data_IF_538283154986
#
_entry.id   IF_538283154986
#
_cell.length_a   1.000
_cell.length_b   1.000
_cell.length_c   1.000
_cell.angle_alpha   90.00
_cell.angle_beta   90.00
_cell.angle_gamma   90.00
#
_symmetry.space_group_name_H-M   'P 1'
#
loop_
_entity.id
_entity.type
_entity.pdbx_description
1 polymer ?
#
# COMPACT_ATOMS: atom_id res chain seq x y z
N UNK A 1 -24.59 6.75 -32.44
CA UNK A 1 -23.94 5.26 -31.07
C UNK A 1 -23.82 4.17 -32.01
N UNK A 2 -22.34 3.44 -31.66
CA UNK A 2 -22.17 2.18 -32.23
C UNK A 2 -22.80 1.20 -31.20
N UNK A 3 -22.69 0.36 -31.89
CA UNK A 3 -23.37 -0.82 -31.09
C UNK A 3 -22.31 -1.47 -30.38
N UNK A 4 -22.76 -1.82 -28.82
CA UNK A 4 -21.64 -2.82 -27.98
C UNK A 4 -21.88 -4.10 -28.45
N UNK A 5 -20.45 -4.62 -28.54
CA UNK A 5 -20.50 -5.85 -28.85
C UNK A 5 -21.01 -6.87 -28.03
N UNK A 6 -21.32 -8.24 -28.21
CA UNK A 6 -22.01 -8.88 -27.03
C UNK A 6 -21.17 -8.81 -25.72
N UNK A 7 -19.69 -9.10 -25.79
CA UNK A 7 -18.84 -8.84 -24.74
C UNK A 7 -18.64 -8.01 -23.99
N UNK A 8 -18.81 -6.77 -24.45
CA UNK A 8 -18.54 -4.86 -23.72
C UNK A 8 -20.51 -5.56 -23.20
N UNK A 9 -21.35 -5.69 -23.85
CA UNK A 9 -22.43 -6.03 -23.01
C UNK A 9 -22.30 -6.93 -21.66
N UNK A 10 -22.00 -7.86 -22.17
CA UNK A 10 -21.67 -9.02 -20.68
C UNK A 10 -20.68 -7.86 -19.71
N UNK A 11 -19.83 -7.48 -20.24
CA UNK A 11 -18.89 -6.30 -18.76
C UNK A 11 -19.61 -5.62 -18.39
N UNK A 12 -20.64 -4.97 -19.11
CA UNK A 12 -21.46 -3.76 -18.78
C UNK A 12 -22.74 -4.80 -17.57
N UNK A 13 -22.94 -5.92 -17.86
CA UNK A 13 -24.04 -6.32 -16.99
C UNK A 13 -23.19 -6.89 -15.76
N UNK A 14 -22.08 -7.05 -15.67
CA UNK A 14 -21.28 -7.74 -14.23
C UNK A 14 -21.19 -6.94 -13.55
N UNK A 15 -20.67 -5.47 -14.18
CA UNK A 15 -20.65 -4.44 -13.45
C UNK A 15 -21.47 -3.69 -12.57
N UNK A 16 -22.87 -3.44 -13.57
CA UNK A 16 -23.81 -3.08 -12.69
C UNK A 16 -24.56 -4.04 -11.91
N UNK A 17 -24.43 -5.16 -11.89
CA UNK A 17 -25.02 -6.16 -11.05
C UNK A 17 -24.05 -6.37 -10.51
N UNK A 18 -23.18 -5.72 -9.74
CA UNK A 18 -22.03 -5.61 -8.39
C UNK A 18 -21.22 -7.33 -8.57
N UNK A 19 -21.14 -7.46 -9.79
CA UNK A 19 -20.58 -9.03 -9.70
C UNK A 19 -18.70 -8.56 -10.05
N UNK A 20 -17.88 -9.32 -9.97
CA UNK A 20 -16.66 -10.06 -9.76
C UNK A 20 -15.95 -9.65 -11.42
N UNK A 21 -14.65 -9.09 -11.74
CA UNK A 21 -14.52 -9.25 -13.15
C UNK A 21 -13.49 -10.44 -13.06
N UNK A 22 -12.68 -11.55 -13.15
CA UNK A 22 -12.13 -12.43 -13.25
C UNK A 22 -11.57 -12.23 -14.26
N UNK A 23 -9.72 -13.37 -14.24
CA UNK A 23 -8.73 -12.99 -15.20
C UNK A 23 -8.83 -13.76 -16.50
N UNK A 24 -10.04 -14.69 -16.37
CA UNK A 24 -10.25 -15.09 -17.66
C UNK A 24 -11.27 -14.59 -18.61
N UNK A 25 -12.25 -13.87 -17.84
CA UNK A 25 -12.92 -12.80 -18.65
C UNK A 25 -13.02 -12.01 -19.21
N UNK A 26 -13.38 -11.20 -20.43
CA UNK A 26 -13.49 -10.56 -21.55
C UNK A 26 -13.55 -9.19 -20.53
N UNK A 27 -12.48 -8.30 -20.25
CA UNK A 27 -12.56 -6.63 -20.06
C UNK A 27 -12.17 -6.08 -21.54
N UNK A 28 -12.59 -4.71 -21.48
CA UNK A 28 -12.07 -3.65 -21.79
C UNK A 28 -10.37 -3.18 -21.58
N UNK A 29 -9.97 -2.90 -22.59
CA UNK A 29 -8.29 -2.76 -22.67
C UNK A 29 -8.03 -1.48 -21.83
N UNK A 30 -9.13 -0.80 -21.86
CA UNK A 30 -8.97 0.70 -21.29
C UNK A 30 -9.03 0.44 -19.14
N UNK A 31 -9.71 -0.69 -19.22
CA UNK A 31 -10.07 -2.08 -17.58
C UNK A 31 -8.98 -2.06 -17.46
N UNK A 32 -8.21 -2.78 -18.12
CA UNK A 32 -7.43 -4.16 -17.90
C UNK A 32 -5.94 -2.26 -17.58
N UNK A 33 -5.61 -1.77 -18.63
CA UNK A 33 -4.52 -1.09 -18.63
C UNK A 33 -4.71 -0.21 -16.78
N UNK A 34 -6.28 0.65 -16.67
CA UNK A 34 -6.22 1.11 -15.95
C UNK A 34 -6.06 0.41 -13.49
N UNK A 35 -6.45 -0.83 -14.11
CA UNK A 35 -5.95 -1.75 -13.24
C UNK A 35 -4.53 -2.13 -12.99
N UNK A 36 -3.70 -2.24 -14.11
CA UNK A 36 -2.47 -2.68 -14.04
C UNK A 36 -1.60 -1.19 -13.18
N UNK A 37 -2.25 -0.44 -14.07
CA UNK A 37 -1.32 0.83 -13.66
C UNK A 37 -1.94 1.15 -11.97
N UNK A 38 -3.07 0.82 -11.39
CA UNK A 38 -3.43 1.31 -10.06
C UNK A 38 -2.66 0.15 -8.86
N UNK A 39 -2.77 -0.61 -9.33
CA UNK A 39 -2.59 -2.18 -8.60
C UNK A 39 -0.90 -1.92 -8.62
N UNK A 40 -0.21 -1.78 -9.51
CA UNK A 40 1.28 -1.81 -9.79
C UNK A 40 1.68 -0.54 -9.03
N UNK A 41 1.43 0.44 -9.06
CA UNK A 41 0.98 1.66 -8.25
C UNK A 41 1.24 1.43 -6.40
N UNK A 42 0.22 0.80 -6.44
CA UNK A 42 -0.04 0.22 -5.14
C UNK A 42 0.78 -0.81 -4.72
N UNK A 43 1.31 -1.52 -5.26
CA UNK A 43 2.58 -2.68 -4.86
C UNK A 43 3.69 -1.78 -4.96
N UNK A 44 3.70 -0.81 -5.40
CA UNK A 44 5.02 0.21 -5.60
C UNK A 44 5.41 1.23 -4.27
N UNK A 45 3.76 1.34 -4.09
CA UNK A 45 4.12 1.88 -2.55
C UNK A 45 3.95 0.82 -0.95
N UNK A 46 4.09 0.09 -1.62
CA UNK A 46 3.89 -0.97 -0.22
C UNK A 46 6.13 -0.89 -0.51
N UNK A 47 6.53 -1.41 -1.34
CA UNK A 47 7.83 -1.54 -1.51
C UNK A 47 9.04 -0.46 -1.26
N UNK A 48 8.13 0.71 -1.50
CA UNK A 48 8.74 1.99 -1.28
C UNK A 48 8.71 2.74 0.17
N UNK A 49 7.10 2.15 0.75
CA UNK A 49 6.91 2.62 2.02
C UNK A 49 8.06 2.27 3.20
N UNK A 50 8.48 0.34 2.99
CA UNK A 50 9.65 0.13 3.71
C UNK A 50 10.88 1.11 4.17
N UNK A 51 11.01 2.08 3.11
CA UNK A 51 12.13 2.75 3.62
C UNK A 51 12.13 3.62 4.37
N UNK A 52 11.50 4.11 4.40
CA UNK A 52 11.25 5.33 6.13
C UNK A 52 11.29 5.04 7.11
N UNK A 53 10.45 3.89 7.20
CA UNK A 53 10.29 2.93 8.29
C UNK A 53 11.59 1.87 8.44
N UNK A 54 11.81 1.60 7.86
CA UNK A 54 13.21 0.83 7.53
C UNK A 54 14.34 1.53 8.22
N UNK A 55 14.57 2.60 8.05
CA UNK A 55 15.48 3.92 8.38
C UNK A 55 15.55 3.50 10.22
N UNK A 56 14.36 3.52 11.10
CA UNK A 56 14.15 3.31 12.18
C UNK A 56 14.36 2.04 12.98
N UNK A 57 14.30 0.45 12.10
CA UNK A 57 14.44 -0.59 12.78
C UNK A 57 15.85 -0.67 13.38
N UNK A 58 16.78 -0.26 13.39
CA UNK A 58 17.72 -0.70 13.95
C UNK A 58 18.31 0.95 15.37
N UNK A 59 17.36 2.05 15.13
CA UNK A 59 17.02 3.01 15.98
C UNK A 59 16.10 2.62 16.98
N UNK A 60 15.22 1.81 16.93
CA UNK A 60 13.78 1.93 18.04
C UNK A 60 14.21 1.85 19.54
N UNK A 61 13.63 2.88 20.33
CA UNK A 61 13.87 2.76 21.71
C UNK A 61 14.00 1.62 22.37
N UNK A 62 12.80 0.48 22.04
CA UNK A 62 12.77 -0.74 22.86
C UNK A 62 12.77 -1.69 21.99
N UNK A 63 13.29 -2.80 22.75
CA UNK A 63 12.97 -4.32 21.68
C UNK A 63 11.38 -4.56 21.46
N UNK A 64 10.64 -4.42 22.27
CA UNK A 64 9.14 -4.48 21.78
C UNK A 64 8.85 -3.56 21.03
N UNK A 65 8.85 -2.19 20.53
CA UNK A 65 8.72 -1.51 19.53
C UNK A 65 9.34 -2.02 18.26
N UNK A 66 10.56 -2.14 18.25
CA UNK A 66 12.00 -3.01 17.61
C UNK A 66 11.38 -3.93 17.22
N UNK A 67 10.54 -5.20 17.77
CA UNK A 67 9.77 -5.82 16.96
C UNK A 67 8.88 -5.92 16.68
N UNK A 68 7.83 -4.92 16.86
CA UNK A 68 7.03 -4.21 16.14
C UNK A 68 6.99 -4.11 14.91
N UNK A 69 8.04 -3.08 14.82
CA UNK A 69 8.46 -2.25 13.32
C UNK A 69 9.29 -3.17 12.24
N UNK A 70 9.61 -4.24 12.82
CA UNK A 70 10.12 -5.59 12.13
C UNK A 70 8.95 -6.29 11.20
N UNK A 71 7.83 -6.44 12.36
CA UNK A 71 6.58 -7.45 11.63
C UNK A 71 6.06 -6.53 10.93
N UNK A 72 5.79 -5.30 11.40
CA UNK A 72 5.23 -4.27 9.73
C UNK A 72 5.51 -4.41 8.82
N UNK A 73 7.01 -3.82 8.88
CA UNK A 73 8.02 -3.94 7.53
C UNK A 73 7.87 -5.52 7.12
N UNK A 74 8.01 -6.41 7.40
CA UNK A 74 8.08 -7.66 6.96
C UNK A 74 6.60 -7.84 6.63
N UNK A 75 5.34 -7.47 6.77
CA UNK A 75 4.16 -7.69 6.57
C UNK A 75 4.20 -6.70 5.14
N UNK A 76 4.43 -5.51 4.58
CA UNK A 76 4.31 -4.19 3.65
C UNK A 76 5.00 -5.46 2.53
N UNK A 77 6.57 -5.87 2.96
CA UNK A 77 7.25 -6.62 1.86
C UNK A 77 6.13 -7.71 1.34
N UNK A 78 4.84 -8.45 2.44
CA UNK A 78 4.01 -9.24 1.96
C UNK A 78 3.13 -8.65 0.97
N UNK A 79 2.62 -7.46 1.43
CA UNK A 79 1.17 -6.88 0.56
C UNK A 79 1.96 -6.43 -0.79
N UNK A 80 3.54 -5.94 -1.00
CA UNK A 80 3.59 -5.55 -2.42
C UNK A 80 3.60 -6.88 -3.19
N UNK A 81 3.70 -8.32 -2.58
CA UNK A 81 3.98 -9.88 -3.52
C UNK A 81 2.56 -10.29 -3.75
N UNK A 82 1.90 -9.90 -2.73
CA UNK A 82 -0.14 -9.93 -2.98
C UNK A 82 -0.27 -8.80 -4.18
N UNK A 83 0.05 -8.26 -4.07
CA UNK A 83 -0.60 -6.77 -5.20
C UNK A 83 0.50 -6.99 -6.26
N UNK A 84 1.50 -7.47 -6.20
CA UNK A 84 2.02 -7.80 -7.73
C UNK A 84 2.03 -9.01 -8.32
N UNK A 85 0.97 -9.86 -7.68
CA UNK A 85 0.59 -10.85 -7.98
C UNK A 85 -0.95 -10.82 -8.19
N UNK A 86 -1.38 -10.16 -7.97
CA UNK A 86 -3.20 -9.50 -8.32
C UNK A 86 -2.65 -8.82 -10.02
N UNK A 87 -1.72 -8.09 -9.80
CA UNK A 87 -1.43 -7.05 -11.01
C UNK A 87 -0.81 -8.08 -12.43
N UNK A 88 -0.46 -9.14 -12.10
CA UNK A 88 0.31 -10.38 -12.97
C UNK A 88 -1.17 -11.39 -13.89
N UNK A 89 -1.93 -11.24 -12.55
CA UNK A 89 -2.95 -12.17 -13.56
C UNK A 89 -3.71 -11.19 -14.31
N UNK A 90 -3.54 -9.68 -14.97
CA UNK A 90 -3.79 -8.78 -16.06
C UNK A 90 -2.92 -8.79 -16.87
N UNK A 91 -1.68 -9.89 -16.91
CA UNK A 91 -0.58 -10.18 -17.94
C UNK A 91 0.13 -9.32 -18.12
N UNK A 92 0.71 -8.52 -17.14
CA UNK A 92 2.32 -7.78 -16.72
C UNK A 92 3.18 -8.39 -16.47
N UNK A 93 4.28 -8.35 -16.32
CA UNK A 93 5.22 -9.49 -15.51
C UNK A 93 5.76 -8.62 -14.55
N UNK A 94 5.96 -8.79 -13.19
CA UNK A 94 6.26 -7.94 -12.34
C UNK A 94 7.76 -7.73 -12.06
N UNK A 95 8.89 -7.88 -13.31
CA UNK A 95 10.08 -7.23 -13.54
C UNK A 95 9.41 -6.07 -14.05
N UNK A 96 8.79 -6.17 -15.25
CA UNK A 96 8.33 -4.93 -15.98
C UNK A 96 7.59 -3.64 -15.02
N UNK A 97 7.12 -4.36 -13.73
CA UNK A 97 6.54 -3.23 -13.15
C UNK A 97 7.38 -2.53 -12.43
N UNK A 98 8.82 -3.62 -11.99
CA UNK A 98 9.71 -3.05 -11.28
C UNK A 98 10.50 -2.30 -12.08
N UNK A 99 11.03 -2.76 -13.38
CA UNK A 99 11.78 -1.77 -14.34
C UNK A 99 11.32 0.11 -14.52
N UNK A 100 9.72 -0.09 -14.67
CA UNK A 100 8.92 0.84 -14.66
C UNK A 100 8.76 1.64 -13.40
N UNK A 101 8.77 1.02 -11.90
CA UNK A 101 9.48 1.82 -10.73
C UNK A 101 10.69 2.41 -10.99
N UNK A 102 11.59 1.85 -11.39
CA UNK A 102 12.96 2.34 -10.88
C UNK A 102 13.54 3.26 -11.70
N UNK A 103 12.85 3.08 -13.64
CA UNK A 103 12.94 4.12 -14.41
C UNK A 103 12.05 5.70 -13.71
N UNK A 104 10.88 5.22 -12.93
CA UNK A 104 10.66 6.44 -12.64
C UNK A 104 8.99 7.00 -13.97
N UNK A 105 8.77 5.88 -14.58
CA UNK A 105 7.90 5.96 -15.85
C UNK A 105 6.52 5.26 -14.71
N UNK A 106 6.48 4.48 -13.64
CA UNK A 106 5.40 4.50 -12.25
C UNK A 106 5.54 5.17 -11.27
N UNK A 107 4.30 5.55 -10.60
CA UNK A 107 4.52 6.18 -8.94
C UNK A 107 4.19 5.22 -8.02
N UNK A 108 4.45 5.91 -7.23
CA UNK A 108 4.02 5.19 -5.66
C UNK A 108 3.51 6.38 -4.87
N UNK A 109 2.88 6.14 -4.00
CA UNK A 109 1.79 6.84 -2.67
C UNK A 109 2.80 7.84 -2.71
N UNK A 110 2.80 9.52 -2.62
CA UNK A 110 3.51 10.50 -1.96
C UNK A 110 3.99 10.73 -0.93
N UNK A 111 2.94 10.07 -0.01
CA UNK A 111 3.66 9.83 1.34
C UNK A 111 5.04 9.43 1.95
N UNK A 112 5.53 8.64 0.83
CA UNK A 112 6.54 7.78 1.08
C UNK A 112 7.94 8.59 0.68
N UNK A 113 7.46 9.92 0.10
CA UNK A 113 8.69 11.00 -0.26
C UNK A 113 8.98 12.20 1.12
N UNK A 114 8.11 12.14 2.45
CA UNK A 114 8.38 12.76 3.34
C UNK A 114 9.46 12.34 4.06
N UNK A 115 10.37 13.16 4.74
CA UNK A 115 11.20 12.35 6.05
C UNK A 115 11.03 12.03 7.13
N UNK A 116 11.44 11.00 7.96
CA UNK A 116 11.22 10.64 9.16
C UNK A 116 12.34 10.71 10.23
N UNK A 117 12.93 11.72 10.20
CA UNK A 117 13.81 12.32 11.66
C UNK A 117 14.01 12.33 12.92
N UNK A 118 12.51 11.73 13.64
CA UNK A 118 12.25 11.20 14.81
C UNK A 118 11.77 10.19 15.05
N UNK A 119 11.76 9.26 16.36
CA UNK A 119 11.00 7.84 16.76
C UNK A 119 9.54 8.73 16.51
N UNK A 120 8.80 9.35 16.66
CA UNK A 120 7.62 10.22 16.84
C UNK A 120 6.89 9.89 15.69
N UNK A 121 7.68 10.34 14.44
CA UNK A 121 7.22 9.39 12.69
C UNK A 121 6.61 8.33 12.45
N UNK A 122 7.44 7.32 13.51
CA UNK A 122 6.82 5.96 13.20
C UNK A 122 5.09 5.66 13.87
N UNK A 123 4.94 6.65 14.71
CA UNK A 123 3.72 6.52 15.25
C UNK A 123 3.07 7.23 14.60
N UNK A 124 3.56 8.41 13.54
CA UNK A 124 2.55 9.65 12.66
C UNK A 124 2.48 8.73 11.49
N UNK A 125 3.56 7.91 11.00
CA UNK A 125 3.10 7.22 9.58
C UNK A 125 2.33 6.15 10.38
N UNK A 126 2.28 5.33 11.33
CA UNK A 126 1.40 4.10 11.59
C UNK A 126 0.14 4.52 12.16
N UNK A 127 0.00 5.97 12.55
CA UNK A 127 -1.44 6.24 13.08
C UNK A 127 -1.85 6.60 11.75
N UNK A 128 -1.73 7.75 11.07
CA UNK A 128 -2.00 8.95 10.06
C UNK A 128 -1.98 8.19 8.56
N UNK A 129 -0.45 7.43 8.40
CA UNK A 129 -0.36 7.04 6.94
C UNK A 129 -1.23 5.93 7.01
N UNK A 130 -1.14 4.97 7.74
CA UNK A 130 -1.70 3.64 7.66
C UNK A 130 -3.21 4.02 8.02
N UNK A 131 -3.56 4.61 8.53
CA UNK A 131 -5.13 4.83 8.94
C UNK A 131 -5.53 5.63 7.57
N UNK A 132 -5.08 6.61 6.86
CA UNK A 132 -5.48 6.89 5.49
C UNK A 132 -5.30 6.08 4.19
N UNK A 133 -4.10 4.96 4.74
CA UNK A 133 -4.40 3.63 3.55
C UNK A 133 -5.40 3.26 3.89
N UNK A 134 -5.70 2.26 5.46
CA UNK A 134 -6.43 1.58 4.86
C UNK A 134 -8.65 2.33 5.35
N UNK A 135 -8.68 3.27 5.25
CA UNK A 135 -9.65 4.07 4.66
C UNK A 135 -9.94 3.90 3.48
N UNK A 136 -8.73 4.26 2.50
CA UNK A 136 -8.84 3.85 0.93
C UNK A 136 -8.97 1.78 1.20
N UNK A 137 -8.17 1.41 1.71
CA UNK A 137 -8.08 0.16 1.46
C UNK A 137 -9.59 -0.32 1.54
N UNK A 138 -10.12 -0.35 2.72
CA UNK A 138 -11.00 -1.10 3.04
C UNK A 138 -12.51 -1.40 1.88
N UNK A 139 -12.83 0.01 1.16
CA UNK A 139 -13.76 0.08 0.11
C UNK A 139 -13.37 -0.44 -1.34
N UNK A 140 -11.65 -0.95 -1.42
CA UNK A 140 -11.13 -1.68 -2.51
C UNK A 140 -11.40 -3.04 -2.33
N UNK A 141 -11.64 -3.52 -0.96
CA UNK A 141 -12.36 -4.68 -1.22
C UNK A 141 -13.08 -5.11 -1.81
N UNK A 142 -14.34 -4.41 -1.95
CA UNK A 142 -15.11 -4.44 -3.18
C UNK A 142 -15.12 -3.84 -4.69
N UNK A 143 -13.69 -4.05 -4.90
CA UNK A 143 -13.07 -3.52 -6.70
C UNK A 143 -13.79 -4.48 -7.26
N UNK A 144 -14.53 -3.95 -8.74
CA UNK A 144 -14.65 -4.74 -9.43
C UNK A 144 -14.15 -5.75 -10.10
N UNK A 145 -12.66 -5.68 -9.64
CA UNK A 145 -11.60 -6.81 -10.05
C UNK A 145 -11.40 -7.50 -9.19
N UNK A 146 -11.60 -9.03 -9.47
CA UNK A 146 -11.82 -10.32 -7.79
C UNK A 146 -10.26 -10.01 -7.34
N UNK A 147 -9.45 -10.67 -8.39
CA UNK A 147 -8.05 -10.43 -7.55
C UNK A 147 -7.35 -9.36 -6.77
N UNK A 148 -7.68 -8.16 -7.19
CA UNK A 148 -7.64 -6.90 -6.52
C UNK A 148 -8.01 -6.85 -5.15
N UNK A 149 -9.91 -7.14 -5.11
CA UNK A 149 -10.71 -6.77 -4.22
C UNK A 149 -9.75 -8.02 -2.85
N UNK A 150 -9.35 -9.31 -3.37
CA UNK A 150 -9.69 -10.16 -2.54
C UNK A 150 -7.60 -9.98 -1.78
N UNK A 151 -7.23 -9.03 -2.28
CA UNK A 151 -5.90 -9.00 -2.43
C UNK A 151 -5.98 -7.79 -0.97
N UNK A 152 -6.83 -7.02 -0.84
CA UNK A 152 -7.26 -6.30 -0.54
C UNK A 152 -8.11 -6.52 1.21
N UNK A 153 -8.81 -7.35 1.00
CA UNK A 153 -9.37 -8.03 2.14
C UNK A 153 -8.03 -8.86 2.89
N UNK A 154 -6.93 -9.28 2.62
CA UNK A 154 -5.77 -9.95 3.17
C UNK A 154 -4.81 -8.86 3.76
N UNK A 155 -4.63 -7.94 2.87
CA UNK A 155 -3.98 -7.05 3.65
C UNK A 155 -4.58 -5.62 4.39
N UNK A 156 -5.97 -5.54 4.25
CA UNK A 156 -6.57 -4.87 5.53
C UNK A 156 -6.62 -5.64 6.84
N UNK A 157 -6.82 -7.08 6.65
CA UNK A 157 -7.06 -7.75 7.90
C UNK A 157 -5.38 -7.60 8.66
N UNK A 158 -4.34 -7.39 8.18
CA UNK A 158 -3.03 -7.17 8.69
C UNK A 158 -2.70 -5.60 9.36
N UNK A 159 -2.91 -4.48 8.30
CA UNK A 159 -2.52 -3.28 8.63
C UNK A 159 -3.26 -2.75 9.34
N UNK A 160 -4.74 -3.21 9.77
CA UNK A 160 -5.67 -2.86 10.68
C UNK A 160 -4.49 -2.75 12.50
N UNK A 161 -3.83 -4.13 12.23
CA UNK A 161 -3.21 -4.25 13.48
C UNK A 161 -1.93 -2.80 13.15
N UNK A 162 -1.19 -2.76 12.48
CA UNK A 162 -0.24 -1.75 12.22
C UNK A 162 -0.28 -0.85 12.32
N UNK A 163 -1.87 -0.39 12.44
CA UNK A 163 -2.33 1.29 12.64
C UNK A 163 -2.31 1.62 13.49
N UNK A 164 -2.95 0.70 14.58
CA UNK A 164 -3.11 0.61 16.08
C UNK A 164 -2.10 0.43 16.65
N UNK A 165 -1.12 -0.08 16.27
CA UNK A 165 0.45 0.04 17.18
C UNK A 165 1.21 1.28 16.55
N UNK A 166 0.80 2.13 15.49
CA UNK A 166 1.18 3.35 15.18
C UNK A 166 0.49 4.72 16.23
N UNK A 167 -0.66 4.49 16.39
CA UNK A 167 -1.60 5.28 17.42
C UNK A 167 -0.68 4.56 19.21
N UNK A 168 -0.90 3.46 19.39
CA UNK A 168 0.14 3.59 20.72
C UNK A 168 1.51 3.78 20.93
N UNK A 169 2.07 3.83 19.97
CA UNK A 169 3.57 5.08 20.05
C UNK A 169 3.11 6.48 20.42
N UNK A 170 2.15 7.16 19.86
CA UNK A 170 2.03 8.41 19.77
C UNK A 170 1.20 8.91 21.38
N UNK A 171 0.41 7.79 21.77
CA UNK A 171 -0.13 7.45 22.95
C UNK A 171 0.84 7.82 24.04
N UNK A 172 1.98 6.50 23.51
CA UNK A 172 2.58 6.40 25.04
C UNK A 172 3.78 7.66 24.92
N UNK A 173 4.40 8.48 23.59
CA UNK A 173 4.77 9.48 23.98
C UNK A 173 4.09 10.36 24.13
N UNK A 174 2.57 11.12 24.31
CA UNK A 174 2.07 12.25 24.55
C UNK A 174 1.85 11.81 26.35
N UNK A 175 1.82 10.63 26.48
CA UNK A 175 2.09 10.54 28.05
C UNK A 175 3.41 10.53 28.88
N UNK A 176 4.34 11.00 28.28
CA UNK A 176 5.47 10.85 28.59
C UNK A 176 6.30 12.64 29.01
N UNK A 177 7.15 12.68 28.66
CA UNK A 177 8.43 13.84 29.41
C UNK A 177 7.51 14.82 28.27
N UNK A 178 8.10 15.90 28.89
CA UNK A 178 7.78 17.34 27.38
C UNK A 178 8.42 16.95 26.22
N UNK A 179 9.73 16.63 26.04
CA UNK A 179 10.12 16.21 25.16
C UNK A 179 9.45 14.93 24.38
N UNK A 180 8.93 14.41 25.13
CA UNK A 180 7.97 13.05 24.00
C UNK A 180 6.73 13.45 23.67
N UNK A 181 6.16 14.37 24.28
CA UNK A 181 5.08 15.33 23.92
C UNK A 181 5.37 16.23 22.34
N UNK A 182 6.39 17.43 22.62
CA UNK A 182 6.98 17.84 21.46
C UNK A 182 7.04 17.15 20.48
N UNK A 183 7.47 16.10 19.92
CA UNK A 183 7.87 15.12 19.53
C UNK A 183 6.93 14.13 18.77
N UNK A 184 6.11 14.16 19.50
CA UNK A 184 4.77 13.41 19.27
C UNK A 184 4.37 14.38 18.53
N UNK A 185 4.18 15.97 18.92
CA UNK A 185 3.27 16.59 17.67
C UNK A 185 3.84 17.09 17.05
N UNK A 186 5.26 17.52 17.04
CA UNK A 186 6.05 17.99 15.11
C UNK A 186 5.80 16.86 14.43
N UNK A 187 5.61 15.30 14.42
CA UNK A 187 5.36 14.19 13.96
C UNK A 187 3.81 14.45 13.36
N UNK A 188 2.94 14.88 13.96
CA UNK A 188 1.64 14.65 13.92
C UNK A 188 1.61 15.99 12.88
N UNK A 189 2.38 17.31 12.87
CA UNK A 189 1.94 18.70 12.09
C UNK A 189 2.95 18.23 10.87
N UNK A 190 3.89 17.29 11.25
CA UNK A 190 4.69 16.90 9.42
C UNK A 190 3.50 15.73 8.70
N UNK A 191 3.23 15.20 9.62
CA UNK A 191 2.41 14.07 8.77
C UNK A 191 1.06 14.66 8.16
N UNK A 192 0.35 15.36 9.16
CA UNK A 192 -0.91 15.16 8.72
C UNK A 192 -1.43 15.66 7.32
N UNK A 193 -1.08 17.39 6.97
CA UNK A 193 -1.47 17.49 5.54
C UNK A 193 -1.01 16.46 4.59
N UNK A 194 0.34 15.67 4.32
CA UNK A 194 0.45 14.31 3.69
C UNK A 194 -0.05 13.09 3.50
N UNK A 195 -0.82 12.62 4.65
CA UNK A 195 -1.65 11.89 4.76
C UNK A 195 -3.06 12.49 4.08
N UNK A 196 -3.34 13.64 4.07
CA UNK A 196 -4.82 13.87 3.60
C UNK A 196 -4.47 13.62 1.86
N UNK A 197 -3.34 14.05 1.54
CA UNK A 197 -2.90 13.96 0.32
C UNK A 197 -3.57 12.68 -0.75
N UNK A 198 -2.81 11.83 0.42
CA UNK A 198 -3.45 10.37 -0.45
C UNK A 198 -4.36 10.02 -0.95
N UNK A 199 -5.69 10.55 -0.52
CA UNK A 199 -6.95 10.21 -1.17
C UNK A 199 -6.62 10.94 -2.70
N UNK A 200 -5.45 11.56 -2.90
CA UNK A 200 -5.52 12.38 -4.45
C UNK A 200 -5.95 13.79 -4.14
N UNK A 201 -6.03 14.51 -5.71
CA UNK A 201 -6.63 15.42 -6.01
C UNK A 201 -7.92 15.73 -5.53
N UNK A 202 -9.05 16.77 -5.92
CA UNK A 202 -10.12 17.12 -5.13
C UNK A 202 -10.60 16.38 -6.77
N UNK A 203 -12.14 16.06 -6.65
CA UNK A 203 -13.25 15.23 -7.46
C UNK A 203 -12.32 15.99 -8.82
N UNK A 204 -13.20 16.98 -8.91
CA UNK A 204 -13.06 18.05 -10.29
C UNK A 204 -11.66 18.24 -10.93
N UNK A 205 -10.71 18.01 -10.33
CA UNK A 205 -9.30 17.58 -10.89
C UNK A 205 -8.94 16.40 -10.72
N UNK A 206 -9.70 15.37 -10.80
CA UNK A 206 -9.37 13.80 -10.49
C UNK A 206 -9.92 13.08 -12.11
N UNK A 207 -8.64 12.90 -13.06
CA UNK A 207 -8.92 12.86 -14.41
C UNK A 207 -9.85 11.18 -14.49
N UNK A 208 -9.25 10.63 -13.73
CA UNK A 208 -9.41 8.90 -14.02
C UNK A 208 -10.81 8.48 -12.82
N UNK A 209 -11.25 9.09 -12.08
CA UNK A 209 -12.47 9.08 -11.03
C UNK A 209 -13.49 8.70 -11.70
N UNK A 210 -13.90 9.49 -12.58
CA UNK A 210 -15.71 9.00 -13.65
C UNK A 210 -15.54 7.82 -13.87
N UNK A 211 -14.01 7.39 -15.02
CA UNK A 211 -14.29 6.19 -15.46
C UNK A 211 -14.01 4.82 -14.21
N UNK A 212 -13.05 5.21 -13.46
CA UNK A 212 -12.86 4.16 -12.29
C UNK A 212 -14.05 3.68 -11.11
N UNK A 213 -15.12 5.09 -11.22
CA UNK A 213 -16.22 4.41 -10.36
C UNK A 213 -17.30 4.05 -11.39
N UNK A 214 -17.44 4.27 -12.92
CA UNK A 214 -18.36 3.66 -13.54
C UNK A 214 -18.00 2.34 -13.35
N UNK A 215 -16.64 1.91 -13.63
CA UNK A 215 -16.10 0.55 -13.64
C UNK A 215 -15.88 -0.17 -12.47
N UNK A 216 -16.57 0.57 -11.19
CA UNK A 216 -16.91 0.25 -9.78
C UNK A 216 -15.22 -0.16 -9.30
N UNK A 217 -14.30 0.15 -9.83
CA UNK A 217 -12.90 -0.07 -9.48
C UNK A 217 -12.52 0.93 -8.45
N UNK A 218 -13.15 1.91 -8.35
CA UNK A 218 -13.08 2.43 -6.99
C UNK A 218 -14.47 3.44 -6.91
N UNK A 219 -14.70 3.11 -5.12
CA UNK A 219 -15.96 3.32 -5.01
C UNK A 219 -16.99 4.16 -4.18
N UNK A 220 -16.10 5.45 -3.83
CA UNK A 220 -15.89 6.50 -3.62
C UNK A 220 -15.57 7.01 -3.86
N UNK A 221 -15.67 8.57 -3.70
CA UNK A 221 -14.52 9.43 -4.53
C UNK A 221 -13.45 9.99 -3.53
N UNK A 222 -12.36 11.03 -4.05
CA UNK A 222 -11.34 10.94 -3.12
C UNK A 222 -11.69 12.15 -1.64
N UNK A 223 -12.43 12.95 -2.23
CA UNK A 223 -13.14 13.89 -1.34
C UNK A 223 -14.13 13.01 -0.32
N UNK A 224 -14.84 12.00 -0.73
CA UNK A 224 -15.66 11.41 0.08
C UNK A 224 -14.54 10.52 1.16
N UNK A 225 -13.96 9.92 0.83
CA UNK A 225 -12.74 8.93 1.55
C UNK A 225 -12.09 10.16 2.42
N UNK A 226 -11.47 11.25 1.50
CA UNK A 226 -10.47 12.02 2.88
C UNK A 226 -11.23 12.58 3.97
N UNK A 227 -12.85 13.05 4.03
CA UNK A 227 -13.89 13.81 4.81
C UNK A 227 -14.28 12.33 5.74
N UNK A 228 -14.51 11.44 5.25
CA UNK A 228 -14.45 10.02 6.47
C UNK A 228 -13.21 9.89 7.28
N UNK A 229 -11.93 9.53 6.78
CA UNK A 229 -10.92 9.65 7.10
C UNK A 229 -10.73 11.03 8.13
N UNK A 230 -11.31 12.56 8.09
CA UNK A 230 -11.03 13.81 8.89
C UNK A 230 -12.00 12.99 9.91
N UNK A 231 -13.25 12.52 9.66
CA UNK A 231 -13.81 12.22 10.61
C UNK A 231 -13.77 11.00 12.16
N UNK A 232 -13.18 10.15 11.37
CA UNK A 232 -12.31 8.94 12.54
C UNK A 232 -11.44 9.70 13.01
N UNK A 233 -10.36 10.48 12.68
CA UNK A 233 -9.22 11.70 13.09
C UNK A 233 -9.33 12.34 14.26
N UNK A 234 -10.65 13.13 14.02
CA UNK A 234 -10.56 14.07 14.98
C UNK A 234 -10.65 13.36 16.38
N UNK A 235 -11.92 12.63 16.59
CA UNK A 235 -11.74 11.84 18.21
C UNK A 235 -10.68 11.04 18.57
N UNK A 236 -9.59 10.64 17.46
CA UNK A 236 -8.54 9.74 17.92
C UNK A 236 -7.34 11.16 18.43
N UNK A 237 -7.33 12.29 17.64
CA UNK A 237 -6.39 13.54 18.01
C UNK A 237 -6.48 14.04 19.69
N UNK A 238 -7.88 13.55 19.87
CA UNK A 238 -8.29 14.50 21.38
C UNK A 238 -8.15 13.03 22.13
N UNK A 239 -8.04 12.36 22.14
CA UNK A 239 -7.92 10.64 22.83
C UNK A 239 -6.11 10.91 23.16
N UNK A 240 -5.60 10.71 21.80
CA UNK A 240 -3.93 11.39 22.00
C UNK A 240 -3.10 12.34 22.64
N UNK A 241 -4.29 13.66 22.76
CA UNK A 241 -4.25 14.53 23.35
C UNK A 241 -3.25 15.31 22.24
N UNK A 242 -3.27 15.48 21.06
CA UNK A 242 -2.02 15.79 20.20
C UNK A 242 -3.57 16.97 19.18
N UNK A 243 -2.73 18.31 19.22
CA UNK A 243 -3.39 19.38 18.10
C UNK A 243 -3.21 18.71 16.54
N UNK A 244 -4.17 18.74 15.51
CA UNK A 244 -4.00 18.71 14.55
C UNK A 244 -3.93 20.07 13.81
N UNK A 245 -2.92 20.15 12.95
CA UNK A 245 -1.85 21.43 12.41
C UNK A 245 -2.83 21.86 11.39
N UNK A 246 -4.50 22.16 11.85
CA UNK A 246 -5.20 22.95 10.79
C UNK A 246 -5.84 23.91 11.70
N UNK A 247 -5.40 25.18 11.21
CA UNK A 247 -6.59 26.71 12.25
C UNK A 247 -7.98 26.30 12.06
N UNK A 248 -8.03 25.87 10.44
CA UNK A 248 -9.91 26.20 10.29
C UNK A 248 -10.63 24.80 10.69
N UNK A 249 -9.89 23.86 10.98
CA UNK A 249 -10.68 22.36 10.82
C UNK A 249 -12.10 22.85 12.51
N UNK A 250 -13.01 22.72 12.10
CA UNK A 250 -14.11 22.59 12.87
C UNK A 250 -15.07 21.57 12.34
N UNK A 251 -16.61 21.12 13.01
CA UNK A 251 -17.66 20.97 12.48
C UNK A 251 -18.17 21.98 11.59
N UNK A 252 -19.21 21.69 10.42
CA UNK A 252 -19.78 22.59 10.01
C UNK A 252 -21.03 21.40 10.48
N UNK A 253 -22.12 22.40 11.09
CA UNK A 253 -23.67 21.75 11.16
C UNK A 253 -24.28 21.65 9.94
N UNK A 254 -24.51 22.43 9.12
CA UNK A 254 -25.41 22.83 7.94
C UNK A 254 -24.67 22.18 6.97
N UNK A 255 -23.47 21.66 6.45
CA UNK A 255 -23.15 20.83 5.88
C UNK A 255 -22.78 18.98 6.59
N UNK A 256 -23.13 19.00 7.52
CA UNK A 256 -22.83 18.37 8.93
C UNK A 256 -21.42 17.15 7.75
N UNK A 257 -20.36 17.79 8.12
CA UNK A 257 -19.29 17.30 7.70
C UNK A 257 -18.07 18.22 8.51
N UNK A 258 -16.85 17.93 8.43
CA UNK A 258 -15.56 18.72 8.64
C UNK A 258 -15.31 19.68 7.50
N UNK A 259 -15.36 21.28 8.00
CA UNK A 259 -14.43 22.11 7.31
C UNK A 259 -13.17 21.82 7.63
N UNK A 260 -12.11 21.86 6.18
CA UNK A 260 -10.83 21.66 6.82
C UNK A 260 -10.24 22.92 6.22
N UNK A 261 -8.72 23.18 6.19
CA UNK A 261 -7.34 24.29 5.72
C UNK A 261 -7.62 23.54 4.55
N UNK A 262 -7.28 24.62 3.19
CA UNK A 262 -6.82 23.78 1.90
C UNK A 262 -5.38 23.74 1.84
N UNK A 263 -6.01 22.01 1.36
CA UNK A 263 -4.31 21.27 0.95
C UNK A 263 -3.53 22.11 0.28
N UNK A 264 -2.31 22.01 0.31
CA UNK A 264 -1.36 22.30 -1.03
C UNK A 264 -1.16 21.34 -2.11
N UNK A 265 -1.81 22.12 -2.88
CA UNK A 265 -1.97 21.43 -4.33
C UNK A 265 -0.91 21.70 -5.12
N UNK A 266 0.08 22.78 -5.10
CA UNK A 266 1.43 23.24 -5.67
C UNK A 266 2.45 21.85 -5.07
N UNK A 267 2.04 21.72 -4.01
CA UNK A 267 3.31 21.00 -3.17
C UNK A 267 2.88 19.08 -3.47
N UNK A 268 1.73 19.37 -3.65
CA UNK A 268 1.12 17.92 -4.36
C UNK A 268 1.60 17.14 -5.49
N UNK A 269 1.14 18.23 -6.81
CA UNK A 269 2.21 18.15 -7.86
C UNK A 269 3.68 18.40 -8.26
N UNK A 270 4.41 18.72 -7.30
CA UNK A 270 5.63 18.75 -7.23
C UNK A 270 5.95 17.06 -6.86
N UNK A 271 5.32 16.92 -5.73
CA UNK A 271 5.78 15.66 -5.03
C UNK A 271 5.77 14.59 -6.07
N UNK A 272 4.31 14.42 -6.74
CA UNK A 272 4.02 13.52 -8.17
C UNK A 272 4.70 13.55 -9.02
N UNK A 273 5.77 14.48 -9.67
CA UNK A 273 6.48 15.34 -10.57
C UNK A 273 7.54 14.74 -10.07
N UNK A 274 7.90 14.00 -8.56
CA UNK A 274 9.55 13.96 -8.52
C UNK A 274 10.49 14.55 -7.85
N UNK A 275 9.95 15.76 -7.61
CA UNK A 275 10.36 16.88 -7.11
C UNK A 275 10.57 16.92 -5.75
N UNK A 276 9.64 16.10 -5.03
CA UNK A 276 9.16 16.09 -3.20
C UNK A 276 10.40 15.78 -2.54
N UNK A 277 10.97 15.81 -1.18
CA UNK A 277 12.05 15.87 -0.40
C UNK A 277 12.71 14.60 -0.36
N UNK A 278 12.31 13.48 -0.96
CA UNK A 278 12.81 12.52 -0.86
C UNK A 278 12.69 11.50 -2.21
N UNK A 279 12.16 11.79 -3.03
CA UNK A 279 11.96 11.27 -4.19
C UNK A 279 12.88 11.15 -5.37
N UNK A 280 14.12 11.63 -5.29
CA UNK A 280 15.24 11.00 -6.30
C UNK A 280 15.99 9.90 -4.99
N UNK A 281 15.74 9.86 -3.69
CA UNK A 281 16.46 9.32 -2.64
C UNK A 281 15.96 8.34 -2.56
N UNK A 282 14.37 7.76 -2.67
CA UNK A 282 13.68 6.72 -2.50
C UNK A 282 14.05 5.80 -3.98
N UNK A 283 13.70 6.74 -5.19
CA UNK A 283 14.31 6.24 -6.36
C UNK A 283 15.61 5.45 -6.08
N UNK A 284 16.93 6.35 -6.24
CA UNK A 284 17.90 5.61 -6.06
C UNK A 284 18.08 4.72 -5.20
N UNK A 285 17.85 4.73 -3.47
CA UNK A 285 17.88 3.41 -3.08
C UNK A 285 17.12 2.17 -3.56
N UNK A 286 16.49 1.83 -4.25
CA UNK A 286 15.70 0.91 -4.91
C UNK A 286 16.35 0.58 -6.25
N UNK A 287 17.04 1.58 -6.40
CA UNK A 287 17.73 1.24 -8.07
C UNK A 287 19.29 0.42 -7.52
N UNK A 288 19.76 1.40 -6.65
CA UNK A 288 21.00 0.58 -6.24
C UNK A 288 20.57 -1.13 -5.50
N UNK A 289 19.56 -1.02 -5.19
CA UNK A 289 19.01 -2.58 -4.25
C UNK A 289 18.89 -3.87 -5.29
N UNK A 290 18.15 -3.20 -6.12
CA UNK A 290 18.05 -3.73 -7.77
C UNK A 290 19.60 -4.12 -7.96
N UNK A 291 20.21 -3.10 -8.64
CA UNK A 291 21.15 -3.30 -9.07
C UNK A 291 22.27 -4.04 -8.53
N UNK A 292 22.44 -4.06 -7.28
CA UNK A 292 23.83 -4.22 -6.39
C UNK A 292 23.04 -5.95 -6.37
N UNK A 293 22.04 -6.33 -6.42
CA UNK A 293 21.58 -7.49 -6.11
C UNK A 293 21.24 -8.19 -7.33
N UNK A 294 21.56 -7.63 -8.62
CA UNK A 294 21.85 -8.88 -9.41
C UNK A 294 22.59 -9.45 -9.62
N UNK A 295 23.93 -9.71 -9.19
CA UNK A 295 24.67 -10.98 -8.91
C UNK A 295 23.92 -12.11 -8.12
N UNK A 296 23.15 -12.12 -7.01
CA UNK A 296 22.49 -12.72 -6.69
C UNK A 296 21.44 -13.51 -6.85
N UNK A 297 20.84 -12.63 -7.70
CA UNK A 297 19.74 -12.98 -8.71
C UNK A 297 19.84 -14.12 -9.73
N UNK A 298 21.05 -13.80 -10.62
CA UNK A 298 22.05 -14.46 -11.30
C UNK A 298 22.46 -15.79 -10.77
N UNK A 299 23.22 -15.60 -10.11
CA UNK A 299 23.31 -17.11 -9.15
C UNK A 299 22.01 -17.79 -8.68
N UNK A 300 21.34 -17.64 -8.70
CA UNK A 300 20.30 -18.52 -7.70
C UNK A 300 19.58 -18.68 -9.25
N UNK A 301 19.41 -18.15 -10.46
CA UNK A 301 18.84 -18.69 -12.09
C UNK A 301 19.88 -19.93 -12.25
N UNK A 302 21.21 -19.61 -12.21
CA UNK A 302 22.19 -20.50 -12.84
C UNK A 302 21.76 -22.13 -11.67
N UNK A 303 22.00 -21.50 -10.56
CA UNK A 303 21.72 -22.65 -9.48
C UNK A 303 20.82 -23.46 -10.03
N UNK A 304 19.19 -22.78 -10.41
CA UNK A 304 18.15 -23.38 -10.08
C UNK A 304 18.15 -24.30 -11.82
N UNK A 305 19.13 -24.19 -12.66
CA UNK A 305 19.06 -24.52 -14.01
C UNK A 305 20.10 -25.61 -14.33
N UNK A 306 20.89 -25.59 -13.69
CA UNK A 306 21.79 -26.91 -12.68
C UNK A 306 20.98 -27.81 -12.15
N UNK A 307 19.90 -27.45 -11.04
CA UNK A 307 19.08 -28.44 -10.49
C UNK A 307 18.09 -28.85 -11.54
N UNK A 308 17.80 -28.42 -12.11
CA UNK A 308 16.74 -28.88 -13.37
C UNK A 308 17.21 -29.82 -14.52
N UNK A 309 18.47 -29.31 -15.00
CA UNK A 309 19.63 -30.54 -15.43
C UNK A 309 19.78 -31.80 -14.92
N UNK A 310 20.41 -31.61 -13.87
CA UNK A 310 20.57 -32.69 -13.00
C UNK A 310 19.21 -34.17 -12.63
N UNK A 311 17.93 -33.17 -12.51
CA UNK A 311 17.02 -33.95 -12.24
C UNK A 311 16.54 -34.63 -13.56
N UNK A 312 16.49 -33.68 -14.73
CA UNK A 312 16.16 -34.60 -16.74
C UNK A 312 17.30 -35.72 -16.47
N UNK A 313 18.55 -35.87 -16.40
CA UNK A 313 19.81 -36.60 -16.36
C UNK A 313 19.41 -37.59 -15.45
N UNK A 314 19.09 -37.50 -14.14
CA UNK A 314 18.91 -38.63 -12.99
C UNK A 314 17.47 -39.51 -13.45
N UNK A 315 16.63 -38.71 -14.46
CA UNK A 315 15.13 -40.00 -14.77
C UNK A 315 14.30 -39.76 -13.58
N UNK A 316 14.44 -38.72 -12.94
CA UNK A 316 13.34 -38.37 -11.78
C UNK A 316 12.40 -37.14 -12.20
N UNK A 317 11.59 -37.85 -12.63
CA UNK A 317 9.99 -37.02 -12.46
C UNK A 317 10.20 -35.91 -10.73
N UNK A 318 10.02 -34.70 -11.11
CA UNK A 318 9.15 -33.81 -9.98
C UNK A 318 8.00 -34.32 -9.26
N UNK A 319 7.64 -34.77 -9.35
CA UNK A 319 6.37 -35.44 -8.45
C UNK A 319 6.85 -36.53 -7.58
N UNK A 320 8.66 -37.00 -7.52
CA UNK A 320 9.15 -37.95 -6.21
C UNK A 320 9.73 -36.86 -5.06
N UNK A 321 9.87 -35.53 -5.23
CA UNK A 321 10.08 -35.63 -4.35
C UNK A 321 9.72 -34.50 -3.44
N UNK A 322 8.48 -33.48 -3.55
CA UNK A 322 7.32 -33.62 -2.66
C UNK A 322 6.61 -34.62 -2.11
N UNK A 323 6.47 -35.62 -2.13
CA UNK A 323 5.97 -36.89 -1.06
C UNK A 323 6.74 -37.12 -0.33
N UNK A 324 8.27 -37.01 -0.31
CA UNK A 324 9.13 -37.53 0.56
C UNK A 324 9.54 -36.50 1.84
N UNK A 325 8.47 -35.45 1.63
CA UNK A 325 8.54 -34.28 2.66
C UNK A 325 7.45 -34.38 3.21
N UNK A 326 6.71 -35.01 3.32
CA UNK A 326 5.85 -35.41 4.12
C UNK A 326 5.08 -36.42 5.17
N UNK A 327 6.46 -37.24 5.10
CA UNK A 327 5.90 -38.47 5.78
C UNK A 327 6.93 -38.25 7.07
N UNK A 328 6.79 -37.55 8.20
CA UNK A 328 6.82 -37.56 9.79
C UNK A 328 7.13 -39.13 10.14
N UNK A 329 7.94 -39.29 10.95
CA UNK A 329 8.18 -40.98 11.44
C UNK A 329 6.33 -40.94 12.30
N UNK A 330 5.90 -42.60 12.16
CA UNK A 330 5.03 -42.56 12.82
C UNK A 330 5.10 -43.03 14.48
N UNK A 331 4.64 -42.20 15.01
CA UNK A 331 4.76 -42.64 16.43
C UNK A 331 4.57 -44.36 16.88
N UNK A 332 5.94 -44.34 17.73
CA UNK A 332 5.71 -46.03 18.03
C UNK A 332 5.30 -46.13 19.64
N UNK A 333 4.32 -46.26 19.48
CA UNK A 333 3.51 -46.83 20.93
C UNK A 333 4.80 -47.35 22.13
N UNK A 334 5.09 -47.12 23.13
CA UNK A 334 5.46 -47.23 24.17
C UNK A 334 4.64 -46.85 25.32
N UNK A 335 3.97 -48.22 26.38
CA UNK A 335 3.13 -48.55 27.14
C UNK A 335 3.00 -47.31 28.60
#
# INVERSE_FOLDING_TARGET
MTDLTGEEQHFDALIAADQRIEPRDWMPDAYRRTLIRQISQHAHSEIIGMQPEGGWITRAPSLKRKAILLAKVQDEAGHGLYLYSAAQTLGITRDEMTDQLIAGKAKYSSIFNYPAPTWADMGAIGWLVDGAAICNQVPLCRASYGPYGRAMVRICKEESFHQRQGFEILLTLMQGTDAQRQMAQDAVNRWYWPSLMMFGPPDDASPNSAQSMAWKIKRFSNDDLRQRFIGMLVPQAEILGVALPDPELRWDEDAQRWHTGQLDWDEFREVLAGRGPLNAERLRHRKAAHDDGAWVREASAAYAQKRAEVSTRSGRSTTDEVARSTTGPTEREVA
#
